data_IF_056145339634
#
_entry.id   IF_056145339634
#
_cell.length_a   1.000
_cell.length_b   1.000
_cell.length_c   1.000
_cell.angle_alpha   90.00
_cell.angle_beta   90.00
_cell.angle_gamma   90.00
#
_symmetry.space_group_name_H-M   'P 1'
#
loop_
_entity.id
_entity.type
_entity.pdbx_description
1 polymer ?
#
# COMPACT_ATOMS: atom_id res chain seq x y z
N UNK A 1 -1.69 11.69 24.46
CA UNK A 1 -1.30 12.05 25.82
C UNK A 1 -0.44 12.83 26.44
N UNK A 2 0.95 12.06 25.82
CA UNK A 2 2.34 12.40 26.77
C UNK A 2 2.73 13.57 25.72
N UNK A 3 2.70 13.58 24.22
CA UNK A 3 2.99 14.40 23.67
C UNK A 3 2.58 15.66 24.09
N UNK A 4 0.91 15.48 24.48
CA UNK A 4 -0.27 16.70 24.36
C UNK A 4 0.31 17.70 25.63
N UNK A 5 0.61 16.68 26.87
CA UNK A 5 1.29 17.21 28.44
C UNK A 5 2.28 18.27 28.23
N UNK A 6 3.25 18.11 26.81
CA UNK A 6 4.52 18.90 26.83
C UNK A 6 4.08 19.99 25.66
N UNK A 7 3.08 19.99 25.00
CA UNK A 7 2.48 21.39 24.30
C UNK A 7 1.20 21.11 24.14
N UNK A 8 0.74 21.67 24.70
CA UNK A 8 -1.25 21.78 25.16
C UNK A 8 -1.23 22.52 23.81
N UNK A 9 -1.54 22.03 22.15
CA UNK A 9 -1.87 22.32 21.35
C UNK A 9 -2.11 21.37 20.23
N UNK A 10 -3.45 20.56 20.43
CA UNK A 10 -3.63 19.91 19.27
C UNK A 10 -3.01 19.54 17.93
N UNK A 11 -2.78 21.19 17.49
CA UNK A 11 -2.18 21.13 16.11
C UNK A 11 -0.83 20.28 16.02
N UNK A 12 0.13 21.21 17.12
CA UNK A 12 1.39 20.61 17.19
C UNK A 12 1.73 19.02 17.73
N UNK A 13 0.31 18.90 18.46
CA UNK A 13 0.26 17.08 19.08
C UNK A 13 0.48 16.37 18.00
N UNK A 14 -0.41 16.56 17.13
CA UNK A 14 -0.31 15.90 15.60
C UNK A 14 1.06 16.06 14.70
N UNK A 15 1.69 17.11 14.72
CA UNK A 15 2.87 17.41 13.99
C UNK A 15 3.95 16.69 15.08
N UNK A 16 3.91 16.24 15.79
CA UNK A 16 5.06 15.74 16.85
C UNK A 16 5.12 14.06 16.95
N UNK A 17 3.42 13.58 16.86
CA UNK A 17 2.90 12.52 17.11
C UNK A 17 3.28 11.76 15.35
N UNK A 18 2.86 12.85 14.10
CA UNK A 18 3.20 12.52 12.66
C UNK A 18 4.99 12.45 12.42
N UNK A 19 5.86 13.22 13.20
CA UNK A 19 7.07 12.84 13.20
C UNK A 19 7.54 11.62 13.47
N UNK A 20 7.32 11.17 14.85
CA UNK A 20 7.56 10.00 15.95
C UNK A 20 7.03 9.23 15.02
N UNK A 21 6.21 8.45 14.41
CA UNK A 21 5.64 7.88 13.48
C UNK A 21 6.29 7.25 12.38
N UNK A 22 6.77 9.02 11.27
CA UNK A 22 7.51 8.39 10.51
C UNK A 22 8.97 8.29 11.05
N UNK A 23 9.46 8.56 11.85
CA UNK A 23 11.01 7.95 12.43
C UNK A 23 10.84 6.41 12.62
N UNK A 24 9.87 6.05 13.25
CA UNK A 24 9.41 4.26 13.38
C UNK A 24 9.34 3.58 12.19
N UNK A 25 8.85 4.51 10.91
CA UNK A 25 8.60 3.97 10.16
C UNK A 25 9.75 3.96 8.68
N UNK A 26 10.76 5.13 9.01
CA UNK A 26 12.16 5.17 8.59
C UNK A 26 12.56 4.25 7.87
N UNK A 27 13.22 3.19 8.99
CA UNK A 27 13.67 1.98 8.47
C UNK A 27 13.15 1.09 7.12
N UNK A 28 11.52 0.88 7.43
CA UNK A 28 10.96 0.31 6.69
C UNK A 28 10.57 0.93 5.24
N UNK A 29 10.52 1.97 5.15
CA UNK A 29 10.31 2.74 4.37
C UNK A 29 11.80 3.08 2.92
N UNK A 30 12.81 3.08 4.07
CA UNK A 30 14.12 2.90 3.21
C UNK A 30 14.59 1.51 2.30
N UNK A 31 14.11 0.11 3.46
CA UNK A 31 14.37 -0.65 2.62
C UNK A 31 12.95 -1.21 1.67
N UNK A 32 11.86 -0.23 1.49
CA UNK A 32 10.62 -0.51 0.39
C UNK A 32 11.15 0.39 -0.67
N UNK A 33 11.81 1.82 -0.52
CA UNK A 33 12.20 2.33 -1.90
C UNK A 33 13.37 1.46 -2.77
N UNK A 34 14.37 1.06 -1.92
CA UNK A 34 15.80 0.21 -2.47
C UNK A 34 14.81 -1.19 -3.14
N UNK A 35 13.95 -1.50 -2.98
CA UNK A 35 13.14 -2.51 -3.54
C UNK A 35 12.47 -2.03 -4.59
N UNK A 36 11.51 -0.73 -4.24
CA UNK A 36 10.88 -0.15 -5.50
C UNK A 36 11.75 0.50 -6.89
N UNK A 37 12.81 0.71 -6.44
CA UNK A 37 14.13 1.02 -7.33
C UNK A 37 14.75 0.18 -8.57
N UNK A 38 14.76 -1.20 -7.28
CA UNK A 38 15.23 -2.86 -7.93
C UNK A 38 14.15 -3.44 -9.39
N UNK A 39 13.07 -2.91 -8.34
CA UNK A 39 11.96 -3.62 -9.30
C UNK A 39 11.56 -2.76 -10.74
N UNK A 40 12.06 -1.08 -10.28
CA UNK A 40 12.15 -0.46 -11.90
C UNK A 40 13.07 -0.94 -13.05
N UNK A 41 13.85 -2.01 -12.47
CA UNK A 41 14.67 -2.09 -13.64
C UNK A 41 14.26 -3.55 -14.61
N UNK A 42 13.52 -4.40 -13.62
CA UNK A 42 12.60 -4.62 -14.56
C UNK A 42 11.66 -4.12 -15.57
N UNK A 43 11.28 -2.86 -15.55
CA UNK A 43 9.81 -2.35 -16.13
C UNK A 43 10.29 -2.18 -17.89
N UNK A 44 11.30 -2.20 -18.48
CA UNK A 44 11.15 -2.46 -19.84
C UNK A 44 10.98 -4.17 -20.06
N UNK A 45 11.59 -4.78 -19.69
CA UNK A 45 11.62 -6.01 -19.77
C UNK A 45 9.80 -6.50 -20.34
N UNK A 46 9.14 -6.62 -18.34
CA UNK A 46 7.71 -6.21 -18.81
C UNK A 46 6.91 -5.57 -19.92
N UNK A 47 7.18 -4.57 -20.15
CA UNK A 47 6.81 -3.54 -21.47
C UNK A 47 7.05 -4.43 -22.52
N UNK A 48 8.31 -4.98 -22.69
CA UNK A 48 8.46 -5.78 -23.83
C UNK A 48 7.81 -6.99 -23.79
N UNK A 49 7.61 -7.59 -22.99
CA UNK A 49 6.69 -8.87 -23.01
C UNK A 49 5.05 -8.50 -23.04
N UNK A 50 4.46 -7.31 -22.24
CA UNK A 50 3.37 -6.86 -22.60
C UNK A 50 3.03 -6.80 -23.78
N UNK A 51 3.61 -5.80 -25.09
CA UNK A 51 3.93 -5.63 -26.10
C UNK A 51 3.86 -6.73 -27.17
N UNK A 52 4.83 -7.77 -26.64
CA UNK A 52 4.78 -9.07 -27.55
C UNK A 52 3.42 -9.98 -27.47
N UNK A 53 2.82 -9.99 -26.66
CA UNK A 53 1.92 -10.47 -25.87
C UNK A 53 0.60 -10.22 -25.58
N UNK A 54 0.38 -8.64 -26.28
CA UNK A 54 -1.15 -7.64 -26.04
C UNK A 54 -2.13 -8.85 -25.80
N UNK A 55 -2.69 -9.47 -26.82
CA UNK A 55 -3.39 -10.11 -27.68
C UNK A 55 -3.72 -11.26 -26.78
N UNK A 56 -2.57 -12.23 -25.56
CA UNK A 56 -2.72 -13.36 -25.31
C UNK A 56 -2.56 -13.14 -23.92
N UNK A 57 -2.90 -12.79 -23.23
CA UNK A 57 -3.00 -12.22 -21.63
C UNK A 57 -2.35 -13.41 -20.38
N UNK A 58 -2.59 -15.01 -21.12
CA UNK A 58 -2.08 -16.38 -20.19
C UNK A 58 -0.92 -16.23 -20.37
N UNK A 59 -0.35 -16.33 -21.60
CA UNK A 59 1.27 -16.14 -22.13
C UNK A 59 1.97 -14.53 -21.80
N UNK A 60 1.26 -13.64 -21.64
CA UNK A 60 1.77 -12.86 -20.85
C UNK A 60 2.00 -12.82 -19.17
N UNK A 61 1.26 -13.42 -19.01
CA UNK A 61 1.01 -13.87 -17.28
C UNK A 61 2.31 -14.75 -16.83
N UNK A 62 2.55 -16.09 -17.83
CA UNK A 62 3.41 -17.08 -18.02
C UNK A 62 4.70 -16.37 -17.88
N UNK A 63 4.79 -15.50 -19.00
CA UNK A 63 6.29 -14.93 -18.98
C UNK A 63 6.74 -13.91 -17.78
N UNK A 64 5.71 -13.68 -17.14
CA UNK A 64 5.39 -12.48 -16.19
C UNK A 64 6.37 -13.47 -14.94
N UNK A 65 5.79 -14.45 -14.67
CA UNK A 65 6.00 -15.13 -13.67
C UNK A 65 7.10 -16.27 -13.77
N UNK A 66 7.30 -16.13 -14.92
CA UNK A 66 9.15 -16.80 -15.49
C UNK A 66 10.05 -15.84 -14.72
N UNK A 67 10.11 -14.82 -15.32
CA UNK A 67 10.49 -13.04 -14.72
C UNK A 67 10.90 -13.37 -13.24
N UNK A 68 9.34 -13.48 -12.58
CA UNK A 68 9.56 -13.58 -11.68
C UNK A 68 10.44 -15.03 -10.62
N UNK A 69 10.54 -15.97 -11.32
CA UNK A 69 11.43 -17.42 -10.94
C UNK A 69 12.71 -17.21 -10.78
N UNK A 70 12.80 -16.78 -12.30
CA UNK A 70 14.34 -16.48 -12.87
C UNK A 70 15.36 -15.58 -12.20
N UNK A 71 14.80 -13.91 -11.75
CA UNK A 71 14.88 -13.04 -11.32
C UNK A 71 14.62 -12.62 -9.46
N UNK A 72 13.69 -13.14 -9.56
CA UNK A 72 12.97 -12.85 -7.77
C UNK A 72 12.22 -11.56 -7.97
N UNK A 73 11.86 -10.89 -9.05
CA UNK A 73 10.83 -9.96 -9.71
C UNK A 73 9.56 -10.53 -8.99
N UNK A 74 9.12 -9.75 -8.22
CA UNK A 74 8.13 -9.43 -7.24
C UNK A 74 7.03 -8.03 -7.24
N UNK A 75 6.16 -8.25 -7.98
CA UNK A 75 5.31 -7.04 -7.97
C UNK A 75 4.42 -6.87 -6.86
N UNK A 76 4.17 -7.86 -6.11
CA UNK A 76 3.67 -7.62 -4.61
C UNK A 76 4.57 -7.09 -3.95
N UNK A 77 5.46 -6.83 -4.23
CA UNK A 77 6.61 -6.03 -3.33
C UNK A 77 6.42 -4.60 -3.08
N UNK A 78 5.74 -4.21 -4.11
CA UNK A 78 5.65 -2.61 -4.13
C UNK A 78 4.02 -2.47 -3.32
N UNK A 79 3.31 -3.17 -3.08
CA UNK A 79 2.15 -2.96 -2.39
C UNK A 79 2.17 -3.03 -1.09
N UNK A 80 3.21 -3.80 -0.42
CA UNK A 80 3.30 -3.92 1.06
C UNK A 80 3.69 -2.97 1.89
N UNK A 81 4.21 -1.56 1.20
CA UNK A 81 4.03 0.07 2.18
C UNK A 81 2.66 0.12 2.28
N UNK A 82 1.72 -0.02 0.93
CA UNK A 82 0.60 0.29 1.05
C UNK A 82 -0.28 0.16 2.58
N UNK A 83 0.21 -1.66 2.66
CA UNK A 83 -0.89 -1.94 4.01
C UNK A 83 -0.19 -1.54 5.35
N UNK A 84 1.16 -1.35 5.08
CA UNK A 84 1.60 -0.21 6.60
C UNK A 84 0.72 1.09 6.53
N UNK A 85 0.90 1.93 5.36
CA UNK A 85 -0.10 3.05 5.29
C UNK A 85 -1.47 2.81 6.02
N UNK A 86 -1.99 1.70 5.71
CA UNK A 86 -3.29 1.52 5.81
C UNK A 86 -3.44 1.14 7.90
N UNK A 87 -2.70 0.77 8.10
CA UNK A 87 -2.88 0.14 9.62
C UNK A 87 -2.80 1.55 10.34
N UNK A 88 -1.59 2.41 9.85
CA UNK A 88 -1.45 3.15 10.15
C UNK A 88 -2.28 4.59 10.12
N UNK A 89 -2.91 4.35 9.27
CA UNK A 89 -4.32 5.57 8.55
C UNK A 89 -5.58 5.24 9.64
N UNK A 90 -5.57 4.01 9.63
CA UNK A 90 -6.75 3.25 10.65
C UNK A 90 -6.23 3.57 12.49
N UNK A 91 -5.59 3.75 12.35
CA UNK A 91 -4.92 3.95 13.91
C UNK A 91 -4.99 5.70 14.15
N UNK A 92 -4.68 6.20 13.04
CA UNK A 92 -4.83 7.67 13.17
C UNK A 92 -6.44 8.36 13.27
N UNK A 93 -7.09 7.92 12.46
CA UNK A 93 -8.45 7.92 12.12
C UNK A 93 -9.16 7.40 13.83
N UNK A 94 -9.02 6.44 13.97
CA UNK A 94 -9.51 6.15 15.74
C UNK A 94 -8.95 7.08 16.44
N UNK A 95 -7.61 7.62 16.70
CA UNK A 95 -7.71 8.85 17.52
C UNK A 95 -8.11 10.13 17.39
N UNK A 96 -8.21 10.69 16.05
CA UNK A 96 -8.93 11.84 15.67
C UNK A 96 -10.38 11.71 15.65
N UNK A 97 -10.97 10.54 15.52
CA UNK A 97 -12.90 10.31 15.65
C UNK A 97 -12.92 10.78 17.29
N UNK A 98 -11.90 10.23 17.92
CA UNK A 98 -12.28 9.79 19.46
C UNK A 98 -11.13 10.37 20.30
N UNK A 99 -10.72 11.48 20.28
CA UNK A 99 -10.21 12.54 21.14
C UNK A 99 -10.06 11.99 22.48
N UNK A 100 -11.03 12.43 23.02
CA UNK A 100 -11.53 11.91 24.24
C UNK A 100 -11.73 10.98 25.09
N UNK A 101 -11.64 9.82 23.69
CA UNK A 101 -11.52 8.50 24.75
C UNK A 101 -9.62 7.69 24.79
N UNK A 102 -9.48 8.42 23.58
CA UNK A 102 -8.28 7.71 22.94
C UNK A 102 -6.49 8.25 23.42
N UNK A 103 -7.03 10.08 23.58
CA UNK A 103 -6.14 11.06 24.45
C UNK A 103 -6.39 10.58 26.16
N UNK A 104 -7.42 11.34 26.11
CA UNK A 104 -7.86 11.46 27.41
C UNK A 104 -8.58 10.18 28.29
N UNK A 105 -8.72 8.78 27.58
CA UNK A 105 -8.92 7.66 28.80
C UNK A 105 -10.71 8.17 28.84
N UNK A 106 -11.31 8.69 28.83
CA UNK A 106 -12.68 9.28 29.02
C UNK A 106 -13.53 7.56 29.14
N UNK A 107 -14.12 7.33 30.15
CA UNK A 107 -14.74 5.86 29.68
C UNK A 107 -15.79 5.77 28.72
N UNK A 108 -16.22 4.88 28.36
CA UNK A 108 -17.28 4.34 27.66
C UNK A 108 -18.80 4.82 28.28
N UNK A 109 -19.00 4.56 29.14
CA UNK A 109 -19.90 4.60 30.19
C UNK A 109 -19.90 6.20 30.59
N UNK A 110 -19.08 7.21 30.28
CA UNK A 110 -19.79 8.35 30.64
C UNK A 110 -19.46 9.08 28.63
N UNK A 111 -18.83 8.61 27.97
CA UNK A 111 -19.17 8.95 26.56
C UNK A 111 -20.47 8.39 25.98
N UNK A 112 -20.82 7.36 26.42
CA UNK A 112 -22.76 6.98 26.08
C UNK A 112 -23.51 7.52 26.87
N UNK A 113 -23.48 8.60 28.22
CA UNK A 113 -24.19 8.91 28.44
C UNK A 113 -24.34 10.31 28.13
N UNK A 114 -23.20 11.09 27.96
CA UNK A 114 -22.69 12.18 26.95
C UNK A 114 -23.61 12.22 25.82
N UNK A 115 -23.61 11.07 24.99
CA UNK A 115 -24.10 10.63 23.40
C UNK A 115 -25.60 10.80 23.64
N UNK A 116 -25.87 10.33 24.60
CA UNK A 116 -27.43 10.62 24.80
C UNK A 116 -28.14 11.86 25.54
N UNK A 117 -27.04 12.34 26.08
CA UNK A 117 -27.76 13.80 26.68
C UNK A 117 -27.76 14.72 25.35
N UNK A 118 -26.87 14.64 24.58
CA UNK A 118 -26.84 15.13 23.12
C UNK A 118 -27.57 15.03 21.93
N UNK A 119 -28.91 13.39 21.92
CA UNK A 119 -29.76 13.03 21.55
C UNK A 119 -30.91 13.90 22.40
N UNK A 120 -31.20 13.92 23.72
CA UNK A 120 -31.83 14.78 24.13
C UNK A 120 -31.85 16.11 23.82
N UNK A 121 -30.81 16.54 23.64
CA UNK A 121 -30.78 18.65 23.08
C UNK A 121 -31.74 18.45 21.73
N UNK A 122 -31.58 16.84 20.73
CA UNK A 122 -31.89 17.40 19.38
C UNK A 122 -30.41 17.21 18.77
N UNK A 123 -29.37 17.14 19.31
CA UNK A 123 -28.25 17.75 18.38
C UNK A 123 -28.15 16.12 17.83
N UNK A 124 -28.33 15.96 16.70
CA UNK A 124 -27.82 14.77 15.24
C UNK A 124 -26.31 14.64 15.56
N UNK A 125 -25.35 13.49 15.56
CA UNK A 125 -24.22 13.27 15.76
C UNK A 125 -24.00 11.88 14.81
N UNK A 126 -22.78 11.62 14.55
CA UNK A 126 -21.87 10.27 14.07
C UNK A 126 -20.95 10.23 14.89
N UNK A 127 -20.41 8.81 14.23
CA UNK A 127 -19.25 8.55 15.30
C UNK A 127 -18.29 9.69 15.15
N UNK A 128 -18.23 10.10 13.77
CA UNK A 128 -17.17 11.15 14.02
C UNK A 128 -17.22 12.04 14.67
N UNK A 129 -18.36 12.88 14.35
CA UNK A 129 -18.99 14.47 15.04
C UNK A 129 -19.26 14.09 16.79
N UNK A 130 -19.41 13.11 17.11
CA UNK A 130 -19.76 12.87 18.75
C UNK A 130 -18.60 13.48 19.82
N UNK A 131 -17.66 13.13 19.61
CA UNK A 131 -16.51 13.96 20.45
C UNK A 131 -16.60 15.30 20.18
N UNK A 132 -16.44 15.78 18.82
CA UNK A 132 -16.59 17.14 18.53
C UNK A 132 -17.60 18.15 19.21
N UNK A 133 -19.23 17.58 19.27
CA UNK A 133 -20.07 18.11 19.75
C UNK A 133 -20.18 17.81 20.86
N UNK A 134 -19.96 17.01 21.88
CA UNK A 134 -19.47 16.90 23.33
C UNK A 134 -18.52 17.90 23.93
N UNK A 135 -17.69 18.38 23.28
CA UNK A 135 -16.69 19.33 23.74
C UNK A 135 -17.17 20.84 23.34
N UNK A 136 -17.78 20.99 22.24
CA UNK A 136 -18.94 22.16 22.09
C UNK A 136 -19.69 22.61 23.32
N UNK A 137 -19.81 21.19 23.39
CA UNK A 137 -21.70 21.54 24.31
C UNK A 137 -20.86 21.54 26.06
N UNK A 138 -19.68 20.81 26.15
CA UNK A 138 -19.12 21.33 27.66
C UNK A 138 -18.57 22.95 27.60
N UNK A 139 -17.45 23.09 26.58
CA UNK A 139 -17.76 24.17 26.59
C UNK A 139 -18.38 25.45 26.17
N UNK A 140 -19.87 25.13 26.34
CA UNK A 140 -21.38 26.23 26.28
C UNK A 140 -21.80 26.23 27.85
N UNK A 141 -21.08 24.97 28.87
CA UNK A 141 -21.49 24.96 29.75
C UNK A 141 -22.92 24.10 29.71
N UNK A 142 -23.21 23.30 28.93
CA UNK A 142 -24.47 22.78 28.82
C UNK A 142 -24.75 21.70 30.22
N UNK A 143 -25.09 21.33 30.55
CA UNK A 143 -25.59 20.98 32.12
C UNK A 143 -25.58 19.52 31.98
N UNK A 144 -26.63 19.20 31.10
CA UNK A 144 -26.99 17.89 30.75
C UNK A 144 -25.86 17.24 30.09
N UNK A 145 -24.92 18.09 29.41
CA UNK A 145 -23.69 17.30 28.93
C UNK A 145 -22.89 17.08 29.79
N UNK A 146 -22.41 18.26 30.40
CA UNK A 146 -21.44 17.81 31.77
C UNK A 146 -21.42 16.95 33.02
N UNK A 147 -22.82 16.72 32.94
CA UNK A 147 -23.21 15.94 34.40
C UNK A 147 -22.69 14.40 34.04
N UNK A 148 -22.54 14.38 32.66
CA UNK A 148 -22.02 12.84 32.06
C UNK A 148 -20.84 12.79 33.13
N UNK A 149 -20.19 13.61 32.93
CA UNK A 149 -18.35 14.02 33.56
C UNK A 149 -18.12 14.11 35.15
N UNK A 150 -17.19 13.79 35.25
CA UNK A 150 -16.22 13.96 36.78
C UNK A 150 -16.22 15.57 36.44
N UNK A 151 -15.92 16.52 37.81
CA UNK A 151 -15.19 17.49 36.97
C UNK A 151 -13.75 17.52 36.67
N UNK A 152 -13.29 17.00 36.87
CA UNK A 152 -11.58 17.11 36.00
C UNK A 152 -12.02 16.33 34.64
N UNK A 153 -12.75 15.61 34.32
CA UNK A 153 -13.09 15.56 32.88
C UNK A 153 -13.19 16.79 32.10
N UNK A 154 -14.80 17.66 32.85
CA UNK A 154 -15.17 18.67 32.28
C UNK A 154 -13.81 19.69 32.02
N UNK A 155 -12.93 19.59 33.25
CA UNK A 155 -11.72 20.63 33.20
C UNK A 155 -11.02 20.24 31.90
N UNK A 156 -10.56 18.80 31.51
CA UNK A 156 -9.85 18.29 30.94
C UNK A 156 -10.35 18.40 29.01
N UNK A 157 -11.60 17.90 29.23
CA UNK A 157 -12.32 18.62 27.84
C UNK A 157 -12.64 19.98 27.86
N UNK A 158 -12.34 21.06 28.73
CA UNK A 158 -13.01 22.59 28.60
C UNK A 158 -10.93 23.02 28.30
N UNK A 159 -10.13 22.94 28.73
CA UNK A 159 -8.53 23.28 28.40
C UNK A 159 -8.30 22.45 26.86
N UNK A 160 -8.47 20.90 26.79
CA UNK A 160 -8.81 20.52 25.12
C UNK A 160 -9.54 21.52 24.21
N UNK A 161 -10.73 21.73 24.34
CA UNK A 161 -11.63 22.56 23.62
C UNK A 161 -11.10 23.89 23.33
N UNK A 162 -10.07 24.67 23.98
CA UNK A 162 -9.62 25.73 23.72
C UNK A 162 -8.36 25.66 23.32
N UNK A 163 -7.66 24.53 23.07
CA UNK A 163 -6.47 24.64 22.23
C UNK A 163 -6.76 23.67 21.28
N UNK A 164 -7.95 23.82 20.66
CA UNK A 164 -8.33 22.58 19.22
C UNK A 164 -7.97 23.78 17.83
N UNK A 165 -8.22 24.56 18.17
CA UNK A 165 -7.47 25.64 17.08
C UNK A 165 -5.93 25.72 17.05
N UNK A 166 -5.93 25.47 15.20
CA UNK A 166 -4.82 25.62 14.89
C UNK A 166 -4.53 26.61 13.44
N UNK A 167 -3.67 27.64 14.05
CA UNK A 167 -3.97 29.13 13.09
C UNK A 167 -5.27 29.71 12.48
N UNK A 168 -6.28 29.38 13.45
CA UNK A 168 -7.67 29.17 13.37
C UNK A 168 -8.39 29.15 12.14
N UNK A 169 -7.45 27.51 12.24
CA UNK A 169 -8.36 26.01 12.27
C UNK A 169 -9.04 25.38 12.87
N UNK A 170 -10.18 24.84 13.26
CA UNK A 170 -10.72 23.71 14.39
C UNK A 170 -10.32 22.60 13.33
N UNK A 171 -9.03 21.66 13.92
CA UNK A 171 -9.23 20.71 13.73
C UNK A 171 -9.81 19.71 13.77
N UNK A 172 -11.05 19.75 14.59
CA UNK A 172 -12.07 19.01 15.07
C UNK A 172 -12.88 18.69 14.44
N UNK A 173 -13.51 19.84 13.41
CA UNK A 173 -14.33 20.24 12.45
C UNK A 173 -14.00 19.43 11.22
N UNK A 174 -15.26 18.75 10.78
CA UNK A 174 -15.16 18.15 8.94
C UNK A 174 -15.36 19.27 7.96
N UNK A 175 -14.65 19.60 7.33
CA UNK A 175 -14.93 20.38 6.47
C UNK A 175 -16.04 19.99 5.40
N UNK A 176 -17.01 20.78 5.10
CA UNK A 176 -18.63 20.47 4.13
C UNK A 176 -18.37 21.00 2.88
N UNK A 177 -19.13 20.46 1.75
CA UNK A 177 -19.19 21.11 0.45
C UNK A 177 -19.75 22.27 0.04
N UNK A 178 -19.46 23.23 0.77
CA UNK A 178 -20.20 24.29 0.81
C UNK A 178 -19.12 25.87 1.13
N UNK A 179 -19.14 26.95 0.89
CA UNK A 179 -18.30 27.84 0.51
C UNK A 179 -18.48 28.82 1.71
N UNK A 180 -19.38 28.66 2.71
CA UNK A 180 -19.57 29.76 3.72
C UNK A 180 -18.14 30.56 4.38
N UNK A 181 -18.67 31.35 4.99
CA UNK A 181 -17.40 31.67 5.88
C UNK A 181 -16.75 31.20 6.58
N UNK A 182 -17.69 29.90 7.60
CA UNK A 182 -17.28 28.90 8.68
C UNK A 182 -16.49 28.19 7.84
N UNK A 183 -16.74 27.86 6.70
CA UNK A 183 -16.14 26.09 6.01
C UNK A 183 -14.73 26.98 5.49
N UNK A 184 -14.63 28.03 5.12
CA UNK A 184 -13.63 28.27 4.06
C UNK A 184 -12.16 28.07 4.71
N UNK A 185 -12.05 28.48 6.12
CA UNK A 185 -10.86 28.10 6.89
C UNK A 185 -10.35 26.43 7.05
N UNK A 186 -11.59 25.67 6.59
CA UNK A 186 -11.33 24.18 6.74
C UNK A 186 -11.14 23.51 5.38
N UNK A 187 -11.23 24.32 4.93
CA UNK A 187 -10.79 23.38 3.17
C UNK A 187 -9.35 23.70 2.79
N UNK A 188 -8.37 24.49 3.83
CA UNK A 188 -7.73 24.90 3.70
C UNK A 188 -6.37 23.58 3.61
N UNK A 189 -6.65 22.58 4.53
CA UNK A 189 -5.77 21.48 5.01
C UNK A 189 -5.99 20.52 3.85
N UNK A 190 -7.39 19.97 3.48
CA UNK A 190 -7.96 18.97 2.36
C UNK A 190 -6.98 19.30 1.80
N UNK A 191 -7.26 21.00 0.91
CA UNK A 191 -6.60 21.51 -0.52
C UNK A 191 -5.13 20.52 -0.25
N UNK A 192 -4.49 21.72 0.94
CA UNK A 192 -3.04 21.22 0.90
C UNK A 192 -2.20 19.76 1.07
N UNK A 193 -3.37 19.35 1.71
CA UNK A 193 -3.11 17.54 1.84
C UNK A 193 -3.07 16.84 0.36
N UNK A 194 -3.90 17.54 -0.46
CA UNK A 194 -4.04 17.16 -1.72
C UNK A 194 -2.85 17.42 -2.51
N UNK A 195 -2.33 19.05 -2.68
CA UNK A 195 -1.56 19.14 -3.34
C UNK A 195 0.03 18.69 -3.10
N UNK A 196 0.22 18.38 -1.66
CA UNK A 196 1.50 17.83 -1.12
C UNK A 196 1.44 16.34 -1.45
N UNK A 197 0.23 15.54 -1.49
CA UNK A 197 0.39 13.84 -2.00
C UNK A 197 0.68 14.24 -3.58
N UNK A 198 0.41 14.88 -4.42
CA UNK A 198 0.57 14.76 -5.54
C UNK A 198 1.92 15.62 -6.11
N UNK A 199 2.44 16.26 -5.48
CA UNK A 199 3.65 16.49 -5.32
C UNK A 199 4.54 15.81 -4.85
N UNK A 200 4.09 14.84 -3.80
CA UNK A 200 5.33 14.00 -3.43
C UNK A 200 4.91 12.81 -4.55
N UNK A 201 4.12 11.91 -4.73
CA UNK A 201 3.79 11.27 -5.49
C UNK A 201 4.68 11.21 -6.51
N UNK A 202 4.63 12.61 -7.38
CA UNK A 202 5.35 13.03 -8.56
C UNK A 202 6.73 12.48 -8.36
N UNK A 203 7.01 13.37 -7.13
CA UNK A 203 8.90 13.15 -6.67
C UNK A 203 9.21 11.76 -6.45
N UNK A 204 7.93 11.05 -6.25
CA UNK A 204 8.72 9.23 -5.27
C UNK A 204 8.47 8.61 -7.10
N UNK A 205 7.61 8.74 -7.94
CA UNK A 205 7.54 8.12 -9.62
C UNK A 205 8.98 8.38 -10.26
N UNK A 206 9.27 9.77 -10.27
CA UNK A 206 10.81 10.04 -10.90
C UNK A 206 11.77 9.70 -10.10
N UNK A 207 11.54 9.29 -8.47
CA UNK A 207 12.77 8.83 -7.74
C UNK A 207 13.08 7.64 -7.99
N UNK A 208 12.00 7.27 -8.52
CA UNK A 208 11.59 5.70 -8.38
C UNK A 208 12.60 4.99 -9.85
N UNK A 209 12.46 5.79 -10.95
CA UNK A 209 12.52 5.97 -12.23
C UNK A 209 11.99 4.73 -12.71
N UNK A 210 11.14 4.44 -12.28
CA UNK A 210 9.56 3.95 -13.16
C UNK A 210 9.44 4.50 -14.43
N UNK A 211 9.43 4.16 -15.43
CA UNK A 211 8.47 4.27 -16.47
C UNK A 211 7.31 3.60 -16.90
N UNK A 212 6.24 4.37 -16.02
CA UNK A 212 5.05 3.63 -16.11
C UNK A 212 4.09 3.85 -17.55
N UNK A 213 3.75 2.91 -17.88
CA UNK A 213 2.93 2.87 -19.06
C UNK A 213 1.13 3.41 -18.70
N UNK A 214 0.74 3.71 -19.56
CA UNK A 214 -0.17 4.79 -19.12
C UNK A 214 -1.70 4.48 -18.14
N UNK A 215 -1.77 3.06 -18.11
CA UNK A 215 -2.45 2.70 -17.36
C UNK A 215 -2.27 2.59 -15.41
N UNK A 216 -1.50 2.39 -15.58
CA UNK A 216 -0.33 2.18 -14.26
C UNK A 216 0.02 3.52 -13.62
N UNK A 217 0.27 4.49 -14.54
CA UNK A 217 0.07 6.17 -14.30
C UNK A 217 -0.99 6.89 -13.86
N UNK A 218 -2.17 6.14 -14.46
CA UNK A 218 -3.24 6.83 -14.22
C UNK A 218 -4.00 6.33 -13.01
N UNK A 219 -3.40 4.95 -12.69
CA UNK A 219 -3.89 4.15 -11.04
C UNK A 219 -3.23 5.02 -9.98
N UNK A 220 -1.69 5.43 -10.63
CA UNK A 220 -1.35 6.09 -9.51
C UNK A 220 -1.75 7.79 -8.72
N UNK A 221 -2.41 8.01 -10.13
CA UNK A 221 -2.52 9.20 -9.82
C UNK A 221 -4.35 9.48 -9.31
N UNK A 222 -4.89 8.42 -9.98
CA UNK A 222 -6.40 8.19 -9.31
C UNK A 222 -6.21 8.18 -7.90
N UNK A 223 -5.56 7.49 -6.89
CA UNK A 223 -5.59 7.37 -5.38
C UNK A 223 -5.07 8.94 -4.70
N UNK A 224 -4.52 9.79 -5.23
CA UNK A 224 -4.96 11.05 -4.58
C UNK A 224 -6.30 12.21 -4.55
N UNK A 225 -6.87 11.58 -6.23
CA UNK A 225 -8.14 11.81 -6.10
C UNK A 225 -9.27 11.28 -5.31
N UNK A 226 -9.10 10.13 -4.74
CA UNK A 226 -10.17 9.17 -4.27
C UNK A 226 -9.81 9.56 -2.36
N UNK A 227 -8.64 10.43 -2.28
CA UNK A 227 -8.27 10.77 -1.02
C UNK A 227 -9.24 12.42 -0.79
N UNK A 228 -9.58 12.97 -2.03
CA UNK A 228 -10.35 14.44 -2.04
C UNK A 228 -11.98 13.70 -1.05
N UNK A 229 -12.09 12.36 -1.82
CA UNK A 229 -13.80 12.51 -1.53
C UNK A 229 -13.63 11.89 0.42
N UNK A 230 -12.56 11.21 0.80
CA UNK A 230 -12.42 11.06 1.96
C UNK A 230 -12.32 12.29 2.83
N UNK A 231 -11.83 13.19 2.61
CA UNK A 231 -11.37 14.76 3.23
C UNK A 231 -12.78 15.32 4.06
N UNK A 232 -13.39 15.01 2.92
CA UNK A 232 -14.65 15.77 3.69
C UNK A 232 -16.12 14.99 4.54
N UNK A 233 -15.76 13.73 4.71
CA UNK A 233 -16.15 12.73 5.95
C UNK A 233 -14.68 12.76 7.11
N UNK A 234 -13.93 12.94 7.01
CA UNK A 234 -12.99 13.39 7.85
C UNK A 234 -12.42 14.57 8.97
N UNK A 235 -12.31 14.72 10.01
CA UNK A 235 -12.17 16.37 10.69
C UNK A 235 -10.68 16.54 9.70
N UNK A 236 -10.39 18.21 10.07
CA UNK A 236 -9.07 19.14 9.45
C UNK A 236 -7.42 18.29 10.03
N UNK A 237 -7.62 17.55 11.40
CA UNK A 237 -6.96 16.72 11.73
C UNK A 237 -6.02 15.65 11.32
N UNK A 238 -7.10 14.88 10.15
CA UNK A 238 -6.32 14.16 9.34
C UNK A 238 -5.89 14.35 8.49
N UNK A 239 -6.26 15.77 7.86
CA UNK A 239 -5.94 16.45 6.76
C UNK A 239 -4.10 17.03 7.05
N UNK A 240 -4.17 17.67 8.38
CA UNK A 240 -2.57 18.13 8.67
C UNK A 240 -1.72 16.83 8.76
N UNK A 241 -2.40 15.60 9.51
CA UNK A 241 -1.65 14.60 9.56
C UNK A 241 -0.69 13.98 8.17
N UNK A 242 -1.24 14.41 7.18
CA UNK A 242 -1.18 13.91 5.48
C UNK A 242 -0.13 14.99 4.74
N UNK A 243 -0.72 16.42 5.43
CA UNK A 243 0.28 17.18 4.68
C UNK A 243 1.22 17.12 5.76
N UNK A 244 1.58 16.44 6.86
CA UNK A 244 3.25 16.43 7.06
C UNK A 244 3.83 15.31 6.73
N UNK A 245 2.54 14.30 6.79
CA UNK A 245 3.34 12.83 6.40
C UNK A 245 4.15 13.35 4.83
N UNK A 246 3.95 13.69 4.21
CA UNK A 246 3.62 13.61 2.38
C UNK A 246 4.81 14.78 2.29
N UNK A 247 5.06 15.88 3.33
CA UNK A 247 6.30 16.67 3.31
C UNK A 247 7.74 16.12 3.95
N UNK A 248 7.44 15.01 4.89
CA UNK A 248 8.30 13.81 5.30
C UNK A 248 8.90 12.84 4.22
N UNK A 249 7.82 12.66 3.50
CA UNK A 249 7.52 10.98 2.77
C UNK A 249 8.57 11.83 1.47
N UNK A 250 8.82 12.94 0.94
CA UNK A 250 9.13 13.83 0.00
C UNK A 250 10.21 14.21 0.23
N UNK A 251 11.24 14.40 1.53
CA UNK A 251 12.24 14.77 2.13
C UNK A 251 13.25 13.16 2.48
N UNK A 252 12.50 12.36 2.62
CA UNK A 252 13.20 10.97 2.89
C UNK A 252 13.37 10.42 1.48
N UNK A 253 12.31 10.64 0.72
CA UNK A 253 12.57 10.18 -1.01
C UNK A 253 13.70 10.97 -1.79
N UNK A 254 13.86 12.08 -1.37
CA UNK A 254 14.97 13.06 -1.76
C UNK A 254 16.55 12.59 -1.19
N UNK A 255 16.45 12.33 0.10
CA UNK A 255 17.57 11.84 0.95
C UNK A 255 17.50 10.60 0.59
N UNK A 256 16.88 10.16 -0.19
CA UNK A 256 17.45 8.40 -0.40
C UNK A 256 17.71 8.45 -2.02
N UNK A 257 17.31 9.21 -3.12
CA UNK A 257 17.57 9.72 -4.15
C UNK A 257 18.97 9.91 -4.06
N UNK A 258 19.63 10.56 -3.46
CA UNK A 258 20.99 11.09 -3.10
C UNK A 258 21.86 9.72 -2.80
N UNK A 259 21.25 8.90 -1.74
CA UNK A 259 22.26 7.65 -1.39
C UNK A 259 22.13 6.73 -2.50
N UNK A 260 20.91 5.92 -2.77
CA UNK A 260 20.99 5.43 -3.37
C UNK A 260 20.17 5.62 -5.38
N UNK A 261 21.91 6.04 -6.27
CA UNK A 261 21.10 6.49 -7.25
C UNK A 261 20.20 5.41 -8.45
N UNK A 262 18.98 5.69 -8.65
CA UNK A 262 18.51 4.87 -9.47
C UNK A 262 19.29 4.10 -10.56
N UNK A 263 19.96 4.40 -11.38
CA UNK A 263 20.63 4.14 -12.40
C UNK A 263 21.79 3.39 -12.04
N UNK A 264 22.30 3.59 -11.34
CA UNK A 264 23.79 2.38 -10.53
C UNK A 264 22.71 1.05 -10.31
N UNK A 265 22.22 1.39 -9.45
CA UNK A 265 20.73 0.37 -9.29
C UNK A 265 20.52 -0.32 -10.39
N UNK A 266 19.94 0.24 -10.88
CA UNK A 266 19.53 -0.62 -12.37
C UNK A 266 20.82 -1.10 -13.29
N UNK A 267 21.69 -0.48 -12.96
CA UNK A 267 22.97 -1.15 -14.32
C UNK A 267 23.08 -2.81 -13.55
N UNK A 268 22.85 -2.53 -11.26
CA UNK A 268 23.95 -3.65 -11.10
C UNK A 268 22.91 -4.81 -11.25
N UNK A 269 21.37 -4.38 -10.94
CA UNK A 269 20.38 -5.58 -11.47
C UNK A 269 20.41 -6.25 -13.04
N UNK A 270 20.81 -5.13 -14.03
CA UNK A 270 21.09 -5.17 -15.27
C UNK A 270 22.18 -6.59 -15.50
N UNK A 271 23.23 -5.89 -15.11
CA UNK A 271 24.53 -7.10 -14.92
C UNK A 271 24.52 -8.55 -14.40
N UNK A 272 23.19 -8.50 -13.11
CA UNK A 272 22.84 -9.70 -12.53
C UNK A 272 22.01 -10.66 -13.05
N UNK A 273 21.11 -9.87 -13.68
CA UNK A 273 20.35 -10.55 -15.00
C UNK A 273 21.38 -11.02 -16.55
N UNK A 274 22.49 -10.53 -16.90
CA UNK A 274 22.74 -11.05 -17.82
C UNK A 274 24.21 -12.17 -17.42
N UNK A 275 24.20 -11.48 -15.94
CA UNK A 275 25.42 -12.90 -15.51
C UNK A 275 24.41 -14.24 -15.24
N UNK A 276 23.23 -14.28 -14.86
CA UNK A 276 22.51 -15.30 -14.82
C UNK A 276 21.68 -16.06 -16.28
N UNK A 277 21.59 -15.40 -16.58
CA UNK A 277 21.29 -15.88 -18.35
C UNK A 277 22.80 -16.05 -19.18
N UNK A 278 23.88 -16.07 -18.51
CA UNK A 278 25.09 -16.54 -18.96
C UNK A 278 25.38 -18.10 -18.31
N UNK A 279 24.93 -17.96 -16.62
CA UNK A 279 24.66 -19.03 -15.93
C UNK A 279 24.23 -20.18 -16.49
N UNK A 280 23.09 -20.15 -17.12
CA UNK A 280 22.20 -21.03 -17.18
C UNK A 280 21.97 -21.30 -18.77
N UNK A 281 22.78 -20.35 -19.88
CA UNK A 281 23.47 -20.85 -21.35
C UNK A 281 24.82 -21.50 -20.94
N UNK A 282 25.52 -21.39 -19.97
CA UNK A 282 26.53 -22.54 -19.24
C UNK A 282 25.98 -23.75 -18.67
N UNK A 283 24.77 -23.56 -17.84
CA UNK A 283 24.63 -24.99 -17.14
C UNK A 283 23.74 -26.19 -17.81
N UNK A 284 23.38 -25.11 -19.19
CA UNK A 284 22.65 -25.95 -20.24
C UNK A 284 23.58 -27.02 -20.80
N UNK A 285 24.49 -26.53 -20.72
CA UNK A 285 25.98 -26.79 -22.04
C UNK A 285 26.78 -28.55 -21.05
N UNK A 286 26.85 -29.11 -19.87
CA UNK A 286 26.77 -30.17 -18.88
C UNK A 286 26.12 -30.43 -17.91
N UNK A 287 25.18 -30.66 -18.02
CA UNK A 287 24.82 -31.48 -16.95
C UNK A 287 25.64 -33.12 -17.30
N UNK A 288 25.80 -33.89 -16.30
CA UNK A 288 26.49 -35.18 -16.35
C UNK A 288 25.10 -36.75 -15.89
N UNK A 289 24.71 -37.13 -16.62
CA UNK A 289 23.75 -37.90 -16.29
C UNK A 289 24.01 -39.64 -15.86
N UNK A 290 23.96 -39.72 -14.78
CA UNK A 290 24.12 -41.08 -14.59
C UNK A 290 23.42 -42.60 -15.39
N UNK A 291 23.82 -42.78 -16.10
CA UNK A 291 23.35 -43.70 -17.46
C UNK A 291 24.13 -45.02 -17.26
N UNK A 292 22.82 -45.88 -17.00
CA UNK A 292 23.49 -47.41 -17.18
C UNK A 292 23.29 -47.87 -18.57
N UNK A 293 25.02 -48.29 -18.33
CA UNK A 293 25.19 -48.59 -20.02
C UNK A 293 24.78 -50.02 -20.70
N UNK A 294 23.90 -49.95 -21.55
CA UNK A 294 23.16 -51.57 -21.74
C UNK A 294 23.98 -52.65 -22.48
N UNK A 295 24.82 -52.64 -22.27
CA UNK A 295 25.93 -53.50 -22.78
C UNK A 295 27.15 -53.74 -21.63
N UNK A 296 27.42 -53.08 -20.43
CA UNK A 296 28.08 -53.75 -19.16
C UNK A 296 27.17 -53.50 -18.24
N UNK A 297 26.14 -52.54 -17.92
CA UNK A 297 25.52 -52.64 -16.87
C UNK A 297 26.20 -51.75 -15.65
N UNK A 298 26.88 -51.09 -16.48
CA UNK A 298 27.65 -49.91 -15.23
C UNK A 298 27.19 -49.07 -15.32
N UNK A 299 27.05 -48.31 -14.25
CA UNK A 299 26.84 -46.62 -14.01
C UNK A 299 27.80 -45.86 -15.08
N UNK A 300 27.78 -45.13 -16.19
CA UNK A 300 28.60 -44.28 -16.82
C UNK A 300 28.08 -42.96 -16.63
N UNK A 301 28.68 -41.47 -16.15
CA UNK A 301 28.47 -40.44 -16.34
C UNK A 301 28.68 -40.05 -17.86
N UNK A 302 27.52 -40.05 -18.52
CA UNK A 302 27.64 -39.44 -19.95
C UNK A 302 27.12 -37.45 -19.57
N UNK A 303 27.55 -37.11 -20.38
CA UNK A 303 27.37 -35.32 -20.43
C UNK A 303 26.33 -35.31 -21.83
N UNK A 304 25.21 -34.73 -21.28
CA UNK A 304 24.23 -35.05 -22.19
C UNK A 304 23.82 -33.12 -22.12
N UNK A 305 23.31 -33.30 -23.75
CA UNK A 305 23.26 -31.35 -23.77
C UNK A 305 21.58 -31.37 -23.36
N UNK A 306 21.74 -30.13 -23.31
CA UNK A 306 20.17 -29.94 -22.71
C UNK A 306 18.78 -30.44 -23.76
N UNK A 307 19.22 -30.17 -24.96
CA UNK A 307 18.29 -30.79 -25.98
C UNK A 307 17.70 -32.03 -26.20
N UNK A 308 19.08 -32.94 -25.36
CA UNK A 308 18.60 -34.69 -25.08
C UNK A 308 18.10 -34.55 -23.86
N UNK A 309 18.47 -33.32 -23.07
CA UNK A 309 17.49 -34.07 -21.53
C UNK A 309 15.85 -33.58 -21.92
N UNK A 310 15.63 -32.79 -22.33
CA UNK A 310 14.63 -32.27 -22.77
C UNK A 310 13.75 -32.81 -23.71
N UNK A 311 14.32 -33.87 -24.73
CA UNK A 311 13.72 -35.11 -25.43
C UNK A 311 13.39 -36.37 -24.30
N UNK A 312 14.73 -36.52 -23.49
CA UNK A 312 14.12 -37.47 -22.87
C UNK A 312 12.96 -37.45 -21.54
N UNK A 313 12.87 -36.40 -20.70
CA UNK A 313 11.76 -35.74 -20.12
C UNK A 313 10.79 -36.01 -20.87
N UNK A 314 10.95 -35.51 -22.08
CA UNK A 314 9.12 -35.49 -22.83
C UNK A 314 9.01 -37.09 -23.12
N UNK A 315 9.85 -37.74 -23.67
CA UNK A 315 10.13 -39.12 -23.94
C UNK A 315 8.98 -39.99 -22.87
N UNK A 316 9.58 -39.69 -21.15
CA UNK A 316 9.42 -40.02 -19.90
C UNK A 316 7.83 -39.65 -19.85
N UNK A 317 7.52 -38.43 -20.00
CA UNK A 317 6.23 -37.89 -19.87
C UNK A 317 5.16 -38.27 -20.84
N UNK A 318 5.60 -38.35 -21.96
CA UNK A 318 4.87 -39.36 -23.05
C UNK A 318 4.29 -40.82 -22.82
N UNK A 319 5.43 -41.59 -21.88
CA UNK A 319 5.27 -42.67 -21.50
C UNK A 319 4.57 -42.92 -20.07
N UNK A 320 4.52 -42.16 -19.18
CA UNK A 320 3.41 -41.65 -18.02
C UNK A 320 1.94 -41.71 -18.45
N UNK A 321 1.93 -40.81 -19.52
CA UNK A 321 0.73 -40.32 -19.95
C UNK A 321 -0.01 -41.75 -20.90
N UNK A 322 0.78 -42.27 -21.93
CA UNK A 322 0.67 -43.55 -22.36
C UNK A 322 -0.03 -44.61 -20.98
N UNK A 323 0.98 -44.86 -20.34
CA UNK A 323 0.48 -45.83 -18.77
C UNK A 323 -0.86 -45.47 -18.37
N UNK A 324 -0.75 -44.03 -18.22
CA UNK A 324 -1.99 -43.45 -17.54
C UNK A 324 -3.36 -43.90 -17.94
N UNK A 325 -3.45 -43.56 -19.34
CA UNK A 325 -4.34 -43.37 -20.04
C UNK A 325 -4.65 -44.74 -21.14
N UNK A 326 -3.81 -45.80 -20.86
CA UNK A 326 -3.90 -47.15 -21.04
C UNK A 326 -5.36 -47.65 -21.51
N UNK A 327 -6.38 -47.37 -20.53
CA UNK A 327 -7.68 -47.66 -20.74
C UNK A 327 -8.57 -46.87 -20.80
N UNK A 328 -8.35 -45.42 -21.23
CA UNK A 328 -9.47 -44.43 -22.40
C UNK A 328 -9.36 -44.76 -23.57
N UNK A 329 -10.39 -45.11 -24.05
CA UNK A 329 -10.46 -45.28 -25.16
C UNK A 329 -10.75 -43.40 -25.56
N UNK A 330 -9.59 -42.79 -26.52
CA UNK A 330 -9.48 -41.78 -27.60
C UNK A 330 -10.83 -42.04 -28.25
N UNK A 331 -11.67 -41.60 -28.21
CA UNK A 331 -12.60 -41.26 -29.12
C UNK A 331 -12.08 -40.08 -30.43
N UNK A 332 -11.62 -40.89 -31.51
CA UNK A 332 -11.48 -39.82 -32.93
C UNK A 332 -12.53 -38.88 -32.53
N UNK A 333 -11.93 -37.51 -33.40
CA UNK A 333 -12.69 -36.26 -33.30
C UNK A 333 -13.93 -36.31 -34.65
N UNK A 334 -13.23 -37.46 -35.36
CA UNK A 334 -14.62 -37.73 -36.83
C UNK A 334 -15.53 -38.38 -35.73
N UNK A 335 -15.58 -39.31 -34.52
CA UNK A 335 -16.50 -39.72 -34.08
C UNK A 335 -17.75 -38.42 -33.04
N UNK A 336 -17.33 -37.64 -32.64
CA UNK A 336 -17.77 -36.56 -31.95
C UNK A 336 -18.63 -35.93 -33.37
N UNK A 337 -18.24 -35.40 -34.45
CA UNK A 337 -18.70 -34.55 -35.00
C UNK A 337 -20.29 -35.37 -35.44
N UNK A 338 -20.58 -36.46 -35.58
CA UNK A 338 -21.18 -37.39 -36.53
C UNK A 338 -22.64 -37.35 -35.00
N UNK A 339 -22.53 -36.91 -33.81
CA UNK A 339 -23.28 -37.00 -32.93
C UNK A 339 -23.58 -35.66 -32.65
N UNK A 340 -23.88 -34.87 -33.73
CA UNK A 340 -24.00 -33.75 -33.82
C UNK A 340 -25.68 -33.41 -34.58
N UNK A 341 -25.40 -34.16 -35.30
CA UNK A 341 -26.72 -34.38 -36.24
C UNK A 341 -27.84 -35.04 -35.95
N UNK A 342 -27.74 -35.71 -34.89
CA UNK A 342 -29.21 -36.55 -34.74
C UNK A 342 -30.03 -35.84 -33.28
#
# INVERSE_FOLDING_TARGET
EWIYKLIPNYGWDIILFTLLINIVKTPLQLNQQKNTVRMSAFQPMIADIQKKYKDKPEKQNEEIMKLQQDFGYNPMSGCAPMLINFLVMFGVIEVVYRPLQRIFHIGTAAMNAAGDALTALGISFTTVTRDTNIIAQVMAGESTVTSAFTADQVSTITEFGQHMDFFGIDLTRVPQYNLSADNLPLLILPILAIVTMFISTHISMKASGQQMQGSMKATMYMMPLMYLFFCFTVPCAFSLYYVISNVIMTVQTQVMRKIYDPEKVKEEVMAEIAAHRKEQKRGVKNTTLKVKDEKTGEIVEKNVSASEMNKRRLEYARQQDEEKYKDERTVPLSELENKKED
#
